data_IF_843668890642
#
_entry.id   IF_843668890642
#
_cell.length_a   1.000
_cell.length_b   1.000
_cell.length_c   1.000
_cell.angle_alpha   90.00
_cell.angle_beta   90.00
_cell.angle_gamma   90.00
#
_symmetry.space_group_name_H-M   'P 1'
#
loop_
_entity.id
_entity.type
_entity.pdbx_description
1 polymer ?
#
# COMPACT_ATOMS: atom_id res chain seq x y z
N UNK A 1 -1.00 -16.72 21.56
CA UNK A 1 -0.57 -17.11 20.89
C UNK A 1 0.94 -16.84 20.39
N UNK A 2 1.76 -17.53 19.60
CA UNK A 2 2.97 -16.53 19.70
C UNK A 2 3.00 -16.08 17.93
N UNK A 3 3.13 -15.10 17.62
CA UNK A 3 3.34 -14.64 16.31
C UNK A 3 4.77 -15.49 15.78
N UNK A 4 4.66 -15.53 14.16
CA UNK A 4 5.48 -16.24 13.48
C UNK A 4 6.30 -15.16 12.90
N UNK A 5 7.49 -14.60 12.69
CA UNK A 5 8.13 -13.72 12.05
C UNK A 5 9.09 -14.29 11.17
N UNK A 6 8.39 -13.80 9.67
CA UNK A 6 9.48 -14.68 8.62
C UNK A 6 10.15 -13.10 8.45
N UNK A 7 11.12 -13.18 7.80
CA UNK A 7 12.48 -12.44 7.12
C UNK A 7 13.76 -12.47 6.57
N UNK A 8 13.72 -11.61 5.01
CA UNK A 8 14.98 -11.88 4.35
C UNK A 8 14.73 -10.14 4.00
N UNK A 9 15.68 -10.17 2.77
CA UNK A 9 16.33 -9.03 1.91
C UNK A 9 15.23 -8.95 1.06
N UNK A 10 14.33 -9.86 0.12
CA UNK A 10 14.12 -10.51 -0.96
C UNK A 10 12.51 -10.77 -0.92
N UNK A 11 11.35 -9.52 -1.34
CA UNK A 11 9.76 -9.68 -1.32
C UNK A 11 9.22 -11.04 -1.90
N UNK A 12 10.32 -11.46 -3.03
CA UNK A 12 9.71 -12.90 -3.75
C UNK A 12 10.17 -14.02 -2.83
N UNK A 13 10.71 -14.02 -2.10
CA UNK A 13 11.42 -15.02 -1.18
C UNK A 13 10.42 -15.16 0.06
N UNK A 14 9.84 -14.32 0.39
CA UNK A 14 9.09 -14.01 1.24
C UNK A 14 8.09 -14.73 0.49
N UNK A 15 7.21 -13.96 -0.26
CA UNK A 15 5.86 -14.61 -0.99
C UNK A 15 6.07 -15.70 -1.08
N UNK A 16 6.98 -16.41 -2.21
CA UNK A 16 7.27 -17.71 -2.75
C UNK A 16 6.85 -18.91 -1.24
N UNK A 17 7.73 -18.57 -0.31
CA UNK A 17 7.85 -19.54 0.75
C UNK A 17 6.57 -19.15 1.64
N UNK A 18 5.78 -18.47 1.58
CA UNK A 18 4.04 -18.27 2.44
C UNK A 18 3.31 -18.50 1.69
N UNK A 19 3.53 -18.67 0.09
CA UNK A 19 2.25 -18.97 -0.49
C UNK A 19 2.78 -20.80 -0.90
N UNK A 20 3.72 -21.57 -0.69
CA UNK A 20 3.80 -22.32 -0.42
C UNK A 20 3.65 -23.38 0.70
N UNK A 21 3.17 -22.55 1.77
CA UNK A 21 2.77 -22.85 3.45
C UNK A 21 1.71 -22.70 3.38
N UNK A 22 0.54 -21.99 2.81
CA UNK A 22 -1.09 -21.71 2.84
C UNK A 22 -1.25 -22.81 2.09
N UNK A 23 -0.26 -23.39 0.69
CA UNK A 23 -0.95 -24.30 -0.09
C UNK A 23 -1.12 -25.09 0.58
N UNK A 24 0.02 -26.11 1.42
CA UNK A 24 0.66 -27.00 2.07
C UNK A 24 -0.97 -27.17 3.27
N UNK A 25 -1.22 -26.08 3.91
CA UNK A 25 -2.12 -25.86 5.00
C UNK A 25 -3.12 -26.23 4.26
N UNK A 26 -3.53 -25.50 3.14
CA UNK A 26 -4.97 -25.46 2.23
C UNK A 26 -5.47 -27.03 1.80
N UNK A 27 -4.60 -27.60 1.75
CA UNK A 27 -3.84 -29.20 1.40
C UNK A 27 -4.83 -30.39 2.31
N UNK A 28 -4.85 -29.74 3.61
CA UNK A 28 -5.51 -30.42 4.45
C UNK A 28 -7.26 -30.42 4.75
N UNK A 29 -7.80 -30.37 3.50
CA UNK A 29 -8.83 -29.80 3.37
C UNK A 29 -10.13 -30.88 4.33
N UNK A 30 -10.82 -30.79 4.76
CA UNK A 30 -11.84 -29.58 4.74
C UNK A 30 -11.60 -28.69 5.89
N UNK A 31 -10.70 -29.03 7.03
CA UNK A 31 -10.75 -28.39 8.25
C UNK A 31 -9.88 -27.51 8.63
N UNK A 32 -9.40 -27.04 7.42
CA UNK A 32 -7.96 -26.02 7.49
C UNK A 32 -8.12 -25.31 6.73
N UNK A 33 -8.33 -23.31 6.86
CA UNK A 33 -8.53 -22.45 6.44
C UNK A 33 -7.13 -21.16 6.46
N UNK A 34 -7.23 -20.68 5.26
CA UNK A 34 -5.68 -19.68 5.19
C UNK A 34 -6.38 -18.32 4.97
N UNK A 35 -6.13 -17.23 5.31
CA UNK A 35 -6.61 -15.80 5.03
C UNK A 35 -4.86 -15.10 5.11
N UNK A 36 -5.07 -14.91 3.69
CA UNK A 36 -3.67 -13.92 3.62
C UNK A 36 -4.26 -12.44 3.19
N UNK A 37 -3.87 -11.59 4.26
CA UNK A 37 -3.73 -9.78 4.05
C UNK A 37 -2.47 -9.70 3.76
N UNK A 38 -2.81 -8.63 2.24
CA UNK A 38 -1.79 -7.82 1.96
C UNK A 38 -2.48 -6.58 1.76
N UNK A 39 -1.33 -5.56 1.00
CA UNK A 39 -1.49 -4.63 0.59
C UNK A 39 -2.81 -4.43 -0.57
N UNK A 40 -3.37 -3.28 -0.08
CA UNK A 40 -4.62 -3.36 -1.35
C UNK A 40 -4.65 -3.25 -2.97
N UNK A 41 -2.86 -2.36 -2.92
CA UNK A 41 -2.44 -2.58 -4.68
C UNK A 41 -1.97 -4.05 -4.65
N UNK A 42 -1.37 -5.11 -4.16
CA UNK A 42 -0.70 -6.22 -4.37
C UNK A 42 -1.73 -7.24 -4.44
N UNK A 43 -2.99 -7.31 -4.22
CA UNK A 43 -4.23 -8.50 -3.96
C UNK A 43 -4.19 -9.28 -5.11
N UNK A 44 -4.41 -8.47 -6.93
CA UNK A 44 -4.35 -9.18 -7.73
C UNK A 44 -3.29 -10.21 -8.24
N UNK A 45 -1.78 -9.68 -7.64
CA UNK A 45 -0.53 -10.17 -8.07
C UNK A 45 -0.70 -11.40 -7.21
N UNK A 46 -0.83 -10.87 -5.74
CA UNK A 46 -1.02 -12.47 -4.93
C UNK A 46 -2.12 -13.15 -5.17
N UNK A 47 -2.92 -13.16 -5.67
CA UNK A 47 -4.25 -14.15 -6.35
C UNK A 47 -3.22 -14.72 -7.30
N UNK A 48 -2.55 -14.23 -8.27
CA UNK A 48 -2.30 -15.12 -9.52
C UNK A 48 -1.06 -15.69 -9.36
N UNK A 49 -0.38 -15.34 -8.28
CA UNK A 49 1.02 -15.81 -7.88
C UNK A 49 0.14 -17.12 -6.85
N UNK A 50 -0.34 -16.95 -6.20
CA UNK A 50 -0.97 -18.22 -5.89
C UNK A 50 -1.74 -19.29 -6.92
N UNK A 51 -2.20 -19.00 -7.07
CA UNK A 51 -2.89 -19.92 -8.54
C UNK A 51 -1.87 -20.35 -9.71
N UNK A 52 -0.79 -19.65 -10.25
CA UNK A 52 0.10 -20.18 -10.50
C UNK A 52 0.90 -21.09 -9.67
N UNK A 53 1.57 -21.06 -8.94
CA UNK A 53 2.52 -21.51 -7.53
C UNK A 53 1.57 -22.95 -7.23
N UNK A 54 0.17 -22.63 -7.06
CA UNK A 54 -0.80 -24.39 -6.18
C UNK A 54 -1.33 -25.44 -7.64
N UNK A 55 -1.11 -24.29 -8.93
CA UNK A 55 -1.86 -24.77 -10.10
C UNK A 55 -3.36 -25.53 -9.71
N UNK A 56 -3.91 -24.91 -8.89
CA UNK A 56 -5.35 -25.16 -8.98
C UNK A 56 -6.45 -23.82 -9.49
N UNK A 57 -7.35 -24.54 -9.72
CA UNK A 57 -7.86 -23.44 -10.77
C UNK A 57 -8.89 -22.70 -9.75
N UNK A 58 -8.81 -22.43 -8.38
CA UNK A 58 -9.55 -21.24 -7.86
C UNK A 58 -8.94 -21.26 -6.53
N UNK A 59 -9.46 -20.49 -5.25
CA UNK A 59 -8.93 -19.62 -4.49
C UNK A 59 -10.17 -20.40 -3.07
N UNK A 60 -10.22 -21.95 -3.09
CA UNK A 60 -11.16 -22.68 -2.16
C UNK A 60 -11.14 -22.07 -0.92
N UNK A 61 -9.68 -22.47 0.08
CA UNK A 61 -9.99 -22.33 1.43
C UNK A 61 -8.57 -21.56 1.75
N UNK A 62 -8.16 -20.62 0.70
CA UNK A 62 -7.41 -19.56 1.04
C UNK A 62 -8.30 -18.38 0.48
N UNK A 63 -8.25 -17.28 1.14
CA UNK A 63 -8.82 -15.76 0.52
C UNK A 63 -7.54 -14.92 0.95
N UNK A 64 -7.02 -14.69 -0.08
CA UNK A 64 -6.50 -13.23 -0.17
C UNK A 64 -7.13 -11.59 -0.33
N UNK A 65 -7.12 -10.92 0.77
CA UNK A 65 -7.46 -9.94 1.32
C UNK A 65 -6.99 -8.99 2.03
N UNK A 66 -7.05 -7.35 1.54
CA UNK A 66 -6.56 -6.45 2.43
C UNK A 66 -7.34 -6.29 3.74
N UNK A 67 -6.62 -5.51 4.88
CA UNK A 67 -7.19 -5.12 5.78
C UNK A 67 -8.68 -4.67 5.86
N UNK A 68 -9.10 -3.92 5.53
CA UNK A 68 -10.25 -3.14 4.59
C UNK A 68 -11.15 -4.51 4.41
N UNK A 69 -11.17 -5.02 3.72
CA UNK A 69 -11.68 -6.43 2.74
C UNK A 69 -12.34 -7.18 3.77
N UNK A 70 -10.92 -7.49 4.99
CA UNK A 70 -11.53 -8.51 5.72
C UNK A 70 -12.16 -7.98 6.98
N UNK A 71 -12.17 -6.20 6.77
CA UNK A 71 -13.58 -5.88 7.85
C UNK A 71 -14.70 -5.86 7.68
N UNK A 72 -14.47 -5.57 6.31
CA UNK A 72 -15.94 -5.57 5.88
C UNK A 72 -16.36 -7.31 5.53
N UNK A 73 -15.57 -8.31 5.29
CA UNK A 73 -16.11 -9.82 5.46
C UNK A 73 -16.32 -10.14 6.55
N UNK A 74 -15.56 -9.95 7.84
CA UNK A 74 -15.89 -10.22 9.09
C UNK A 74 -16.75 -9.66 9.47
N UNK A 75 -17.46 -8.31 9.34
CA UNK A 75 -18.75 -7.60 9.67
C UNK A 75 -19.84 -7.96 9.04
N UNK A 76 -19.65 -8.74 7.69
CA UNK A 76 -20.99 -9.10 6.71
C UNK A 76 -20.93 -10.09 7.60
N UNK A 77 -20.00 -11.39 8.51
CA UNK A 77 -20.72 -12.69 8.56
C UNK A 77 -21.37 -12.66 9.86
N UNK A 78 -21.28 -10.80 10.83
CA UNK A 78 -22.22 -10.86 11.75
C UNK A 78 -22.98 -9.87 11.81
N UNK A 79 -23.61 -9.88 10.63
CA UNK A 79 -24.98 -8.91 10.37
C UNK A 79 -24.68 -7.78 10.54
N UNK A 80 -23.37 -6.98 10.27
CA UNK A 80 -22.91 -5.32 10.35
C UNK A 80 -23.17 -5.54 9.12
N UNK A 81 -24.26 -4.74 8.57
CA UNK A 81 -23.93 -4.11 7.00
C UNK A 81 -23.50 -3.35 7.31
N UNK A 82 -22.12 -2.57 5.93
CA UNK A 82 -21.89 -1.07 5.87
C UNK A 82 -22.89 -0.95 5.59
N UNK A 83 -22.58 0.21 7.11
CA UNK A 83 -24.41 1.44 6.66
C UNK A 83 -24.11 2.15 5.97
N UNK A 84 -24.32 3.34 6.17
CA UNK A 84 -24.21 4.18 5.21
C UNK A 84 -23.09 5.19 5.33
N UNK A 85 -22.26 4.44 4.36
CA UNK A 85 -20.52 4.69 4.54
C UNK A 85 -20.33 6.02 3.59
N UNK A 86 -20.10 6.95 4.13
CA UNK A 86 -19.36 8.31 3.23
C UNK A 86 -18.49 8.09 2.40
N UNK A 87 -18.63 8.67 1.16
CA UNK A 87 -17.86 8.48 0.22
C UNK A 87 -17.35 9.68 -0.32
N UNK A 88 -15.75 9.42 -1.09
CA UNK A 88 -15.03 10.74 -0.75
C UNK A 88 -15.82 12.08 -1.27
N UNK A 89 -16.65 12.27 -2.62
CA UNK A 89 -17.39 13.49 -2.17
C UNK A 89 -18.26 13.71 -1.58
N UNK A 90 -19.00 12.97 -0.38
CA UNK A 90 -19.65 13.28 0.75
C UNK A 90 -18.88 13.83 1.64
N UNK A 91 -17.36 13.06 2.22
CA UNK A 91 -16.72 13.67 3.05
C UNK A 91 -16.25 14.64 2.21
N UNK A 92 -15.78 15.19 1.50
CA UNK A 92 -15.54 16.98 0.98
C UNK A 92 -16.94 17.70 1.25
N UNK A 93 -18.05 17.40 0.62
CA UNK A 93 -19.28 18.24 1.32
C UNK A 93 -19.34 18.19 2.66
N UNK A 94 -18.94 17.42 3.38
CA UNK A 94 -19.30 17.41 4.68
C UNK A 94 -18.25 18.47 5.39
N UNK A 95 -16.64 18.14 4.83
CA UNK A 95 -15.66 19.13 5.20
C UNK A 95 -15.73 20.66 4.78
N UNK A 96 -16.40 20.75 3.82
CA UNK A 96 -16.81 22.24 2.83
C UNK A 96 -17.32 23.05 3.80
N UNK A 97 -18.81 21.94 4.08
CA UNK A 97 -19.60 22.76 4.84
C UNK A 97 -19.02 23.40 6.31
N UNK A 98 -18.08 22.35 6.95
CA UNK A 98 -17.84 22.64 8.25
C UNK A 98 -16.51 23.49 8.25
N UNK A 99 -15.85 23.51 7.11
CA UNK A 99 -15.10 24.80 7.29
C UNK A 99 -15.77 26.09 7.11
N UNK A 100 -16.66 26.38 6.12
CA UNK A 100 -17.53 27.50 6.24
C UNK A 100 -18.02 27.98 7.94
N UNK A 101 -19.29 26.53 7.73
CA UNK A 101 -19.98 26.94 9.58
C UNK A 101 -18.99 27.50 10.09
N UNK A 102 -17.79 27.24 10.85
CA UNK A 102 -17.02 27.55 12.02
C UNK A 102 -16.10 28.09 11.16
N UNK A 103 -15.93 28.85 10.00
CA UNK A 103 -14.73 30.10 9.45
C UNK A 103 -14.25 31.06 10.44
N UNK A 104 -14.97 31.89 11.07
CA UNK A 104 -14.96 32.47 12.36
C UNK A 104 -13.93 32.09 13.30
N UNK A 105 -14.16 30.94 13.63
CA UNK A 105 -13.42 30.17 14.81
C UNK A 105 -11.57 29.76 14.49
N UNK A 106 -11.67 29.40 13.33
CA UNK A 106 -10.37 28.68 12.22
C UNK A 106 -9.29 29.70 12.56
N UNK A 107 -8.22 29.29 12.81
CA UNK A 107 -7.25 30.56 13.28
C UNK A 107 -5.79 30.50 12.03
N UNK A 108 -5.70 29.53 11.69
CA UNK A 108 -5.30 29.13 10.37
C UNK A 108 -5.60 29.08 9.01
N UNK A 109 -6.74 28.60 8.78
CA UNK A 109 -7.58 27.63 7.72
C UNK A 109 -8.56 28.27 7.39
N UNK A 110 -8.82 29.75 8.11
CA UNK A 110 -10.13 30.42 7.67
C UNK A 110 -9.72 31.39 6.05
N UNK A 111 -8.71 31.37 5.34
CA UNK A 111 -8.52 31.92 4.27
C UNK A 111 -8.14 30.76 3.18
N UNK A 112 -8.29 29.83 3.86
CA UNK A 112 -8.21 28.70 2.57
C UNK A 112 -9.70 27.82 2.29
N UNK A 113 -10.11 27.93 3.33
CA UNK A 113 -11.65 26.90 3.54
C UNK A 113 -12.30 27.34 2.26
N UNK A 114 -12.02 28.26 0.97
CA UNK A 114 -12.73 28.05 -0.35
C UNK A 114 -11.94 27.78 -1.54
N UNK A 115 -10.85 27.02 -0.89
CA UNK A 115 -9.64 26.58 -1.87
C UNK A 115 -10.57 24.94 -2.10
N UNK A 116 -10.64 24.48 -3.52
CA UNK A 116 -11.17 23.39 -3.30
C UNK A 116 -10.18 22.30 -3.13
N UNK A 117 -8.88 22.66 -3.69
CA UNK A 117 -7.48 21.79 -3.55
C UNK A 117 -7.40 21.46 -1.92
N UNK A 118 -7.75 22.95 -0.82
CA UNK A 118 -7.57 22.31 0.72
C UNK A 118 -8.52 21.37 1.19
N UNK A 119 -9.69 21.22 0.71
CA UNK A 119 -10.32 20.28 1.60
C UNK A 119 -9.98 18.62 1.23
N UNK A 120 -9.35 18.45 0.19
CA UNK A 120 -8.80 17.28 -0.27
C UNK A 120 -7.41 17.02 0.43
N UNK A 121 -6.91 18.21 0.90
CA UNK A 121 -6.06 17.82 2.04
C UNK A 121 -6.02 17.84 3.33
N UNK A 122 -7.30 18.28 4.15
CA UNK A 122 -8.16 17.77 5.21
C UNK A 122 -8.41 16.64 5.12
N UNK A 123 -9.33 16.34 3.95
CA UNK A 123 -9.71 14.93 4.18
C UNK A 123 -8.56 14.29 4.62
N UNK A 124 -7.39 14.16 3.43
CA UNK A 124 -6.05 13.59 3.99
C UNK A 124 -5.33 13.11 5.15
N UNK A 125 -5.35 14.59 5.83
CA UNK A 125 -4.92 14.62 7.49
C UNK A 125 -6.00 13.87 8.27
N UNK A 126 -7.20 14.47 8.08
CA UNK A 126 -8.56 13.70 9.01
C UNK A 126 -8.20 12.47 9.31
N UNK A 127 -8.06 11.90 7.86
CA UNK A 127 -7.95 10.44 7.63
C UNK A 127 -6.70 9.95 8.03
N UNK A 128 -5.28 10.30 7.76
CA UNK A 128 -4.16 10.19 8.55
C UNK A 128 -4.02 10.12 10.09
N UNK A 129 -4.90 11.24 10.55
CA UNK A 129 -4.79 11.43 11.73
C UNK A 129 -5.53 10.22 12.67
N UNK A 130 -6.97 9.77 12.04
CA UNK A 130 -7.46 8.45 12.56
C UNK A 130 -7.06 7.22 12.16
N UNK A 131 -6.19 7.45 11.02
CA UNK A 131 -5.38 6.11 11.09
C UNK A 131 -4.25 6.07 12.05
N UNK A 132 -3.43 7.32 12.41
CA UNK A 132 -2.76 6.74 13.71
C UNK A 132 -3.41 6.98 14.90
N UNK A 133 -4.79 6.74 15.26
CA UNK A 133 -5.41 6.71 16.51
C UNK A 133 -4.94 8.31 17.37
N UNK A 134 -5.12 9.30 16.68
CA UNK A 134 -5.40 10.82 17.09
C UNK A 134 -6.26 10.86 17.02
N UNK A 135 -7.41 11.28 18.02
CA UNK A 135 -8.36 11.72 18.39
C UNK A 135 -8.42 13.42 18.86
N UNK A 136 -9.27 13.94 18.35
CA UNK A 136 -9.85 15.33 18.60
C UNK A 136 -9.46 15.76 20.04
N UNK A 137 -9.16 15.13 20.87
CA UNK A 137 -9.06 15.27 22.35
C UNK A 137 -7.28 15.59 22.85
N UNK A 138 -6.44 14.19 21.80
CA UNK A 138 -5.03 14.42 22.02
C UNK A 138 -4.30 15.89 21.39
N UNK A 139 -5.42 16.37 20.39
CA UNK A 139 -4.77 17.18 19.20
C UNK A 139 -5.03 18.17 20.36
N UNK A 140 -6.02 18.53 21.14
CA UNK A 140 -6.27 19.73 21.98
C UNK A 140 -5.12 19.41 22.67
N UNK A 141 -5.07 18.14 23.60
CA UNK A 141 -3.90 18.53 24.30
C UNK A 141 -2.37 18.56 24.25
N UNK A 142 -1.95 18.71 22.94
CA UNK A 142 -0.80 19.13 22.07
C UNK A 142 -0.72 20.09 21.99
N UNK A 143 -1.77 20.99 22.19
CA UNK A 143 -2.01 22.46 21.21
C UNK A 143 -0.42 23.66 22.32
N UNK A 144 -0.91 23.02 23.70
CA UNK A 144 -0.15 23.45 25.22
C UNK A 144 1.61 23.26 24.97
N UNK A 145 1.80 22.40 23.74
CA UNK A 145 3.57 21.92 24.26
C UNK A 145 3.97 22.08 22.63
N UNK A 146 2.56 23.12 21.86
CA UNK A 146 3.66 23.49 20.85
C UNK A 146 3.75 24.82 20.74
N UNK A 147 5.33 24.60 20.67
CA UNK A 147 6.07 26.33 20.97
C UNK A 147 6.03 26.79 19.23
N UNK A 148 5.73 26.63 18.02
CA UNK A 148 5.43 27.12 17.25
C UNK A 148 4.03 27.60 17.09
N UNK A 149 3.98 29.18 16.96
CA UNK A 149 2.51 29.87 17.05
C UNK A 149 2.01 28.94 15.74
N UNK A 150 2.57 29.37 14.59
CA UNK A 150 2.05 28.54 13.24
C UNK A 150 1.07 27.18 13.04
N UNK A 151 2.09 26.04 13.62
CA UNK A 151 1.69 25.07 14.36
C UNK A 151 0.29 24.90 14.97
N UNK A 152 0.61 25.33 16.14
CA UNK A 152 -0.08 25.43 17.34
C UNK A 152 -1.40 25.95 16.41
N UNK A 153 -1.44 26.99 16.03
CA UNK A 153 -2.83 27.72 15.35
C UNK A 153 -3.64 25.76 14.22
N UNK A 154 -2.62 25.65 13.49
CA UNK A 154 -2.76 24.38 12.02
C UNK A 154 -3.33 23.49 13.53
N UNK A 155 -2.98 23.19 14.55
CA UNK A 155 -3.24 21.88 15.81
C UNK A 155 -4.98 22.23 16.22
N UNK A 156 -4.83 23.41 16.56
CA UNK A 156 -6.16 24.26 16.99
C UNK A 156 -7.28 23.72 16.05
N UNK A 157 -6.95 24.34 14.94
CA UNK A 157 -7.78 23.63 14.00
C UNK A 157 -8.26 23.13 13.24
N UNK A 158 -7.41 21.74 13.22
CA UNK A 158 -7.39 20.31 13.13
C UNK A 158 -8.14 19.82 14.51
N UNK A 159 -8.09 19.99 15.43
CA UNK A 159 -8.53 19.39 16.02
C UNK A 159 -10.09 20.10 16.27
N UNK A 160 -10.68 21.01 15.95
CA UNK A 160 -11.92 21.36 15.86
C UNK A 160 -12.80 20.56 14.72
N UNK A 161 -11.43 20.56 13.77
CA UNK A 161 -12.55 19.54 12.48
C UNK A 161 -12.31 18.63 12.79
N UNK A 162 -11.72 17.67 13.42
CA UNK A 162 -11.51 16.22 13.51
C UNK A 162 -12.88 15.80 14.53
N UNK A 163 -12.92 17.10 15.78
CA UNK A 163 -13.84 16.38 16.64
C UNK A 163 -15.48 16.90 15.77
N UNK A 164 -15.83 18.26 15.37
CA UNK A 164 -17.23 18.47 14.20
C UNK A 164 -17.34 17.74 13.12
N UNK A 165 -16.51 17.11 12.77
CA UNK A 165 -16.99 15.67 11.36
C UNK A 165 -17.28 14.40 12.50
N UNK A 166 -16.31 14.31 13.30
CA UNK A 166 -17.08 13.61 13.90
C UNK A 166 -18.90 13.24 14.46
N UNK A 167 -19.14 14.45 14.91
CA UNK A 167 -20.49 14.81 15.19
C UNK A 167 -21.36 15.18 13.84
N UNK A 168 -20.91 15.56 13.17
CA UNK A 168 -21.37 15.76 11.79
C UNK A 168 -22.48 14.45 11.04
N UNK A 169 -21.07 13.43 11.03
CA UNK A 169 -21.30 11.65 10.95
C UNK A 169 -22.59 11.47 11.53
N UNK A 170 -22.03 11.46 12.57
CA UNK A 170 -23.10 10.62 13.66
C UNK A 170 -24.44 11.20 13.67
N UNK A 171 -24.92 12.95 13.59
CA UNK A 171 -26.09 13.74 13.31
C UNK A 171 -26.37 12.74 11.87
N UNK A 172 -26.02 12.77 10.47
CA UNK A 172 -26.37 12.66 9.54
C UNK A 172 -26.19 10.68 9.31
N UNK A 173 -26.08 10.30 10.08
CA UNK A 173 -26.16 8.86 10.34
C UNK A 173 -25.32 7.90 9.26
N UNK A 174 -24.39 8.72 9.13
CA UNK A 174 -22.63 7.77 8.20
C UNK A 174 -22.07 7.44 9.18
N UNK A 175 -21.17 6.62 8.30
CA UNK A 175 -19.85 5.95 8.90
C UNK A 175 -18.66 6.13 8.23
N UNK A 176 -17.64 6.57 8.84
CA UNK A 176 -16.48 6.81 8.36
C UNK A 176 -15.59 5.38 7.52
N UNK A 177 -15.43 5.79 6.43
CA UNK A 177 -14.51 4.09 6.22
C UNK A 177 -13.18 4.01 6.80
N UNK A 178 -12.36 5.40 7.34
CA UNK A 178 -11.12 5.22 7.81
C UNK A 178 -11.65 4.88 9.87
N UNK A 179 -12.67 4.63 10.22
CA UNK A 179 -12.43 3.96 11.42
C UNK A 179 -13.20 2.21 10.93
N UNK A 180 -13.52 1.78 10.09
CA UNK A 180 -13.65 0.77 9.54
C UNK A 180 -12.50 -0.62 10.71
N UNK A 181 -11.41 -0.49 10.57
CA UNK A 181 -10.25 -1.20 11.33
C UNK A 181 -10.65 -1.15 13.14
N UNK A 182 -10.91 0.03 13.35
CA UNK A 182 -11.41 0.38 14.49
C UNK A 182 -12.53 -0.79 14.90
N UNK A 183 -13.88 -0.41 14.28
CA UNK A 183 -14.62 -1.60 14.29
C UNK A 183 -14.48 -3.09 14.21
N UNK A 184 -13.53 -3.18 13.30
CA UNK A 184 -13.20 -4.71 13.46
C UNK A 184 -12.35 -5.13 14.65
N UNK A 185 -11.70 -4.53 15.46
CA UNK A 185 -10.70 -4.49 16.32
C UNK A 185 -11.72 -4.52 17.48
N UNK A 186 -12.54 -3.84 17.43
CA UNK A 186 -13.62 -3.54 18.63
C UNK A 186 -14.81 -5.27 17.99
N UNK A 187 -14.96 -5.53 16.82
CA UNK A 187 -15.73 -6.99 16.96
C UNK A 187 -14.87 -7.25 17.41
N UNK A 188 -13.56 -7.89 17.51
CA UNK A 188 -12.68 -8.67 17.49
C UNK A 188 -12.56 -9.52 19.14
N UNK A 189 -12.68 -8.04 19.62
CA UNK A 189 -12.53 -7.81 20.99
C UNK A 189 -13.59 -8.67 21.64
N UNK A 190 -14.83 -8.70 21.61
CA UNK A 190 -15.96 -8.92 22.45
C UNK A 190 -16.14 -10.65 22.57
N UNK A 191 -16.07 -10.85 23.67
CA UNK A 191 -16.24 -12.06 24.58
C UNK A 191 -17.23 -12.84 23.73
N UNK A 192 -16.80 -13.73 23.16
CA UNK A 192 -17.61 -15.38 22.69
C UNK A 192 -19.05 -15.13 22.57
N UNK A 193 -20.00 -15.50 23.61
CA UNK A 193 -21.16 -15.71 24.04
C UNK A 193 -21.99 -14.79 23.37
N UNK A 194 -22.34 -13.28 22.73
CA UNK A 194 -22.70 -12.90 21.84
C UNK A 194 -22.15 -13.02 20.48
N UNK A 195 -21.52 -13.62 20.17
CA UNK A 195 -20.61 -13.89 18.92
C UNK A 195 -20.85 -15.20 17.95
N UNK A 196 -21.53 -15.50 19.19
CA UNK A 196 -20.86 -17.39 18.98
C UNK A 196 -20.87 -18.77 18.22
N UNK A 197 -21.72 -18.20 17.39
CA UNK A 197 -21.50 -19.35 15.65
C UNK A 197 -20.88 -18.79 14.56
N UNK A 198 -20.47 -17.30 14.48
CA UNK A 198 -20.61 -17.04 13.11
C UNK A 198 -18.99 -16.49 13.04
N UNK A 199 -17.89 -17.04 13.93
CA UNK A 199 -17.17 -16.27 13.98
C UNK A 199 -16.03 -17.42 14.49
N UNK A 200 -16.30 -18.33 15.03
CA UNK A 200 -16.15 -19.60 15.30
C UNK A 200 -14.81 -20.32 14.32
N UNK A 201 -15.47 -20.20 13.10
CA UNK A 201 -14.12 -20.60 12.06
C UNK A 201 -12.73 -20.05 12.17
N UNK A 202 -12.79 -18.70 12.57
CA UNK A 202 -11.37 -17.84 12.72
C UNK A 202 -10.85 -18.93 13.62
N UNK A 203 -10.96 -19.57 14.90
CA UNK A 203 -10.23 -20.62 15.51
C UNK A 203 -9.46 -21.95 14.58
N UNK A 204 -9.78 -21.71 13.52
CA UNK A 204 -9.41 -23.11 12.85
C UNK A 204 -8.76 -22.32 11.62
N UNK A 205 -8.40 -21.20 11.48
CA UNK A 205 -8.06 -20.29 10.45
C UNK A 205 -6.67 -19.94 10.95
N UNK A 206 -5.60 -20.28 9.66
CA UNK A 206 -4.13 -19.34 9.60
C UNK A 206 -4.23 -18.35 8.89
N UNK A 207 -3.50 -17.39 9.60
CA UNK A 207 -3.10 -15.84 8.92
C UNK A 207 -1.73 -15.73 8.72
N UNK A 208 -1.45 -15.02 7.41
CA UNK A 208 -0.63 -14.54 6.64
C UNK A 208 -0.13 -13.41 6.78
N UNK A 209 0.43 -12.17 6.97
CA UNK A 209 0.24 -10.83 6.48
C UNK A 209 1.39 -10.59 6.09
N UNK A 210 1.81 -10.15 4.75
CA UNK A 210 2.59 -10.11 3.74
C UNK A 210 2.75 -8.83 3.17
N UNK A 211 3.98 -8.11 2.98
CA UNK A 211 4.07 -7.05 1.88
C UNK A 211 3.68 -5.63 2.44
N UNK A 212 3.69 -5.71 3.90
CA UNK A 212 3.77 -4.18 4.98
C UNK A 212 4.82 -3.94 5.45
N UNK A 213 6.14 -4.77 5.58
CA UNK A 213 7.50 -4.09 6.16
C UNK A 213 8.02 -4.42 5.06
N UNK A 214 7.79 -3.72 3.77
CA UNK A 214 8.74 -3.17 2.82
C UNK A 214 8.53 -2.06 2.49
N UNK A 215 7.50 -1.46 2.53
CA UNK A 215 7.08 0.20 1.70
C UNK A 215 7.26 1.00 3.17
N UNK A 216 6.13 0.84 4.39
CA UNK A 216 6.00 1.37 5.02
C UNK A 216 5.84 0.35 6.71
N UNK A 217 5.38 1.12 7.50
CA UNK A 217 4.64 0.35 8.75
C UNK A 217 3.80 -0.11 8.55
N UNK A 218 3.16 -0.76 9.55
CA UNK A 218 1.84 -1.36 10.22
C UNK A 218 1.79 0.10 10.52
N UNK A 219 -0.24 0.51 10.28
CA UNK A 219 -0.76 1.82 11.39
C UNK A 219 -0.95 0.92 12.95
N UNK A 220 -1.11 2.12 14.13
CA UNK A 220 -1.67 1.61 15.23
C UNK A 220 -3.25 0.76 14.97
N UNK A 221 -4.20 1.45 13.88
CA UNK A 221 -5.27 0.58 13.51
C UNK A 221 -4.99 -0.97 13.03
N UNK A 222 -4.14 -1.14 12.93
CA UNK A 222 -3.57 -2.47 11.85
C UNK A 222 -3.23 -3.01 12.99
N UNK A 223 -2.24 -2.86 13.80
CA UNK A 223 -1.92 -3.54 15.42
C UNK A 223 -2.86 -3.78 15.82
N UNK A 224 -3.94 -2.80 16.10
CA UNK A 224 -5.11 -3.31 17.24
C UNK A 224 -5.54 -4.42 16.42
N UNK A 225 -6.22 -4.25 15.49
CA UNK A 225 -6.65 -6.03 14.49
C UNK A 225 -5.53 -6.91 14.35
N UNK A 226 -3.94 -7.03 14.25
CA UNK A 226 -3.41 -7.89 14.72
C UNK A 226 -3.60 -8.33 15.92
N UNK A 227 -3.34 -7.66 16.89
CA UNK A 227 -3.87 -8.24 18.14
C UNK A 227 -4.88 -8.84 18.37
N UNK A 228 -5.73 -8.63 17.88
CA UNK A 228 -7.08 -9.39 17.95
C UNK A 228 -6.84 -10.84 17.26
N UNK A 229 -6.61 -10.82 16.24
CA UNK A 229 -6.33 -11.79 14.89
C UNK A 229 -5.19 -12.91 16.20
N UNK A 230 -4.58 -12.50 16.75
CA UNK A 230 -3.56 -13.67 17.31
C UNK A 230 -4.03 -13.67 18.43
N UNK A 231 -5.33 -14.06 18.82
CA UNK A 231 -6.36 -14.23 19.98
C UNK A 231 -6.90 -15.00 19.46
N UNK A 232 -7.69 -15.37 18.30
CA UNK A 232 -8.39 -15.65 17.30
C UNK A 232 -8.06 -16.61 16.34
N UNK A 233 -7.19 -16.92 16.08
CA UNK A 233 -6.74 -17.28 14.80
C UNK A 233 -5.72 -18.61 15.16
N UNK A 234 -5.98 -19.49 14.83
CA UNK A 234 -4.75 -20.87 15.16
C UNK A 234 -3.76 -20.34 14.59
N UNK A 235 -2.89 -19.93 13.79
CA UNK A 235 -2.10 -19.28 13.33
C UNK A 235 -1.86 -17.93 13.22
N UNK A 236 -0.52 -16.74 13.14
CA UNK A 236 -0.40 -15.96 12.41
C UNK A 236 0.89 -15.76 12.37
N UNK A 237 0.94 -15.61 11.01
CA UNK A 237 2.53 -15.70 10.11
C UNK A 237 2.58 -14.25 9.32
N UNK A 238 4.21 -12.87 9.94
CA UNK A 238 4.08 -11.86 9.41
C UNK A 238 5.14 -11.95 9.04
N UNK A 239 5.33 -11.30 7.43
CA UNK A 239 7.04 -10.96 7.18
C UNK A 239 7.24 -9.64 6.55
N UNK A 240 8.77 -9.80 6.79
CA UNK A 240 9.66 -8.66 6.84
C UNK A 240 10.57 -8.47 5.89
N UNK A 241 10.61 -7.40 4.97
CA UNK A 241 11.67 -6.88 4.21
C UNK A 241 13.01 -6.56 5.26
N UNK A 242 13.91 -7.27 5.53
CA UNK A 242 15.03 -6.86 6.51
C UNK A 242 16.15 -7.92 6.60
N UNK A 243 17.66 -7.18 6.57
CA UNK A 243 18.54 -7.50 6.35
C UNK A 243 19.25 -8.53 8.16
N UNK A 244 18.64 -7.89 8.92
CA UNK A 244 18.77 -8.18 9.70
C UNK A 244 17.67 -7.88 11.08
N UNK A 245 17.06 -8.88 11.94
CA UNK A 245 16.27 -7.92 13.00
C UNK A 245 17.22 -7.07 14.38
N UNK A 246 16.72 -5.97 14.51
CA UNK A 246 17.45 -5.56 14.97
C UNK A 246 16.90 -5.60 16.60
N UNK A 247 17.97 -5.57 17.39
CA UNK A 247 17.63 -6.05 18.95
C UNK A 247 17.27 -4.30 20.06
N UNK A 248 17.59 -3.80 19.58
CA UNK A 248 17.38 -1.67 20.10
C UNK A 248 17.32 -0.65 19.29
N UNK A 249 16.61 0.35 19.43
CA UNK A 249 16.24 1.51 18.29
C UNK A 249 17.61 1.97 17.76
N UNK A 250 18.78 1.96 18.55
CA UNK A 250 20.42 2.07 17.38
C UNK A 250 20.13 0.89 16.31
N UNK A 251 19.79 -0.27 16.47
CA UNK A 251 20.26 -0.97 15.62
C UNK A 251 19.06 -0.98 13.92
N UNK A 252 17.91 -0.42 14.83
CA UNK A 252 16.59 -0.03 13.60
C UNK A 252 17.66 1.12 12.70
N UNK A 253 17.84 2.24 13.07
CA UNK A 253 18.80 3.30 12.28
C UNK A 253 20.23 2.66 11.48
N UNK A 254 20.55 1.72 12.02
CA UNK A 254 21.78 1.58 11.32
C UNK A 254 21.78 0.36 10.45
N UNK A 255 21.96 0.41 9.45
CA UNK A 255 21.77 -0.43 7.90
C UNK A 255 20.94 0.26 6.74
N UNK A 256 21.12 -0.42 5.52
CA UNK A 256 20.81 0.53 4.06
C UNK A 256 19.51 1.19 4.47
N UNK A 257 19.14 2.27 3.83
CA UNK A 257 17.81 2.73 4.13
C UNK A 257 16.55 1.87 3.62
N UNK A 258 16.87 1.07 2.42
CA UNK A 258 15.78 0.13 1.52
C UNK A 258 15.26 -0.61 2.64
N UNK A 259 15.94 -1.02 4.01
CA UNK A 259 15.29 -1.91 4.56
C UNK A 259 14.75 -1.39 5.90
N UNK A 260 14.82 -0.31 6.06
CA UNK A 260 14.40 0.67 7.08
C UNK A 260 13.21 0.51 7.26
N UNK A 261 11.77 0.33 7.01
CA UNK A 261 10.58 0.31 7.27
C UNK A 261 10.82 -1.20 7.87
N UNK A 262 11.25 -2.41 6.90
CA UNK A 262 11.66 -3.03 7.11
C UNK A 262 11.92 -3.40 9.26
N UNK A 263 13.29 -2.66 8.98
CA UNK A 263 13.81 -2.90 10.63
C UNK A 263 12.82 -2.45 11.67
N UNK A 264 12.29 -1.21 11.30
CA UNK A 264 11.12 -0.70 12.23
C UNK A 264 10.42 -1.41 12.57
N UNK A 265 9.63 -1.97 11.40
CA UNK A 265 8.12 -3.17 11.51
C UNK A 265 8.89 -4.02 12.61
N UNK A 266 10.02 -5.09 12.44
CA UNK A 266 10.48 -5.92 13.22
C UNK A 266 10.43 -5.43 14.55
N UNK A 267 11.29 -4.57 14.79
CA UNK A 267 11.42 -3.59 16.28
C UNK A 267 10.31 -3.74 16.84
N UNK A 268 8.89 -3.26 16.35
CA UNK A 268 7.92 -2.99 16.94
C UNK A 268 7.51 -4.06 17.16
N UNK A 269 7.20 -5.23 15.69
CA UNK A 269 6.65 -6.68 16.26
C UNK A 269 7.35 -7.45 17.64
N UNK A 270 8.43 -7.56 17.65
CA UNK A 270 9.82 -7.97 18.25
C UNK A 270 9.14 -7.63 19.93
N UNK A 271 9.07 -6.17 20.04
CA UNK A 271 8.40 -5.04 21.27
C UNK A 271 7.20 -5.68 21.86
N UNK A 272 6.55 -5.70 20.89
CA UNK A 272 5.01 -6.04 21.17
C UNK A 272 4.52 -7.37 21.16
N UNK A 273 5.17 -7.99 20.70
CA UNK A 273 5.29 -9.57 20.78
C UNK A 273 6.41 -10.44 21.26
N UNK A 274 6.51 -11.45 22.47
CA UNK A 274 7.44 -11.95 22.86
C UNK A 274 6.60 -13.02 23.06
N UNK A 275 7.37 -14.54 22.59
CA UNK A 275 8.02 -14.79 22.29
C UNK A 275 7.96 -14.88 20.79
N UNK A 276 8.39 -15.01 19.30
CA UNK A 276 8.10 -14.97 18.50
C UNK A 276 8.78 -16.13 17.29
N UNK A 277 8.82 -17.17 16.83
CA UNK A 277 9.23 -18.16 15.66
C UNK A 277 10.26 -17.29 15.06
N UNK A 278 11.07 -17.09 15.10
CA UNK A 278 11.86 -15.88 13.67
C UNK A 278 12.31 -17.18 13.26
N UNK A 279 12.12 -17.21 11.56
CA UNK A 279 13.01 -17.80 10.64
C UNK A 279 13.38 -16.60 9.34
N UNK A 280 14.81 -16.63 9.46
CA UNK A 280 15.50 -16.55 7.82
C UNK A 280 14.75 -16.78 7.06
N UNK A 281 14.53 -16.20 5.87
CA UNK A 281 14.21 -17.15 4.52
C UNK A 281 15.65 -16.13 3.67
N UNK A 282 16.69 -17.41 3.36
CA UNK A 282 17.58 -17.03 2.14
C UNK A 282 17.27 -16.66 1.28
N UNK A 283 17.83 -16.04 -0.38
CA UNK A 283 16.89 -14.94 -0.94
C UNK A 283 17.13 -16.24 -1.80
N UNK A 284 16.07 -16.23 -2.82
CA UNK A 284 15.74 -16.96 -3.76
C UNK A 284 15.57 -16.06 -5.04
N UNK A 285 17.77 -16.10 -5.44
CA UNK A 285 17.56 -15.42 -6.75
C UNK A 285 17.47 -16.79 -7.73
N UNK A 286 16.59 -16.46 -9.05
CA UNK A 286 16.13 -17.34 -9.87
C UNK A 286 17.29 -16.83 -10.19
N UNK A 287 18.10 -17.69 -10.65
CA UNK A 287 18.89 -17.94 -11.35
C UNK A 287 18.49 -17.78 -12.85
N UNK A 288 18.91 -16.51 -13.96
CA UNK A 288 18.29 -16.36 -15.18
C UNK A 288 18.03 -17.98 -16.23
N UNK A 289 16.65 -18.25 -15.91
CA UNK A 289 15.99 -19.45 -16.48
C UNK A 289 17.30 -20.15 -17.86
N UNK A 290 17.19 -21.44 -17.48
CA UNK A 290 18.53 -22.44 -18.03
C UNK A 290 18.54 -21.88 -19.89
N UNK A 291 17.61 -21.32 -20.45
CA UNK A 291 17.93 -20.66 -21.66
C UNK A 291 18.44 -19.90 -22.04
N UNK A 292 18.39 -18.92 -20.87
CA UNK A 292 19.13 -17.50 -20.77
C UNK A 292 20.49 -17.44 -20.35
N UNK A 293 20.84 -18.82 -19.58
CA UNK A 293 22.10 -19.30 -18.65
C UNK A 293 23.23 -19.87 -19.80
N UNK A 294 22.23 -20.62 -20.95
CA UNK A 294 23.11 -21.26 -21.87
C UNK A 294 23.48 -20.17 -23.08
N UNK A 295 22.56 -18.72 -22.94
CA UNK A 295 22.78 -17.88 -24.26
C UNK A 295 23.97 -16.52 -23.32
N UNK A 296 24.09 -16.79 -22.26
CA UNK A 296 24.72 -15.88 -21.53
C UNK A 296 26.48 -16.24 -21.18
N UNK A 297 27.14 -17.98 -21.61
CA UNK A 297 28.00 -18.21 -21.33
C UNK A 297 28.73 -17.88 -19.98
N UNK A 298 28.79 -17.49 -19.36
CA UNK A 298 28.66 -17.97 -18.10
C UNK A 298 27.80 -17.26 -16.97
N UNK A 299 27.04 -18.43 -16.18
CA UNK A 299 26.24 -17.68 -15.14
C UNK A 299 27.16 -16.02 -13.99
N UNK A 300 26.17 -15.18 -14.62
CA UNK A 300 26.32 -13.34 -13.49
C UNK A 300 27.03 -14.24 -12.09
N UNK A 301 27.92 -14.31 -11.65
CA UNK A 301 28.70 -14.55 -10.24
C UNK A 301 27.78 -13.17 -9.90
N UNK A 302 26.65 -13.69 -8.64
CA UNK A 302 26.08 -12.51 -7.78
C UNK A 302 25.97 -11.49 -8.07
N UNK A 303 24.50 -11.11 -8.38
CA UNK A 303 24.12 -10.13 -8.51
C UNK A 303 24.26 -9.11 -7.01
N UNK A 304 25.47 -9.63 -6.18
CA UNK A 304 25.81 -8.65 -4.91
C UNK A 304 26.02 -7.25 -5.33
N UNK A 305 26.88 -7.37 -6.33
CA UNK A 305 27.90 -6.40 -6.88
C UNK A 305 26.44 -5.12 -7.36
N UNK A 306 24.99 -5.17 -7.83
CA UNK A 306 24.18 -4.13 -7.78
C UNK A 306 23.76 -3.95 -6.62
N UNK A 307 23.27 -4.40 -5.62
CA UNK A 307 23.07 -4.12 -4.49
C UNK A 307 23.99 -3.94 -3.26
N UNK A 308 25.24 -3.85 -3.70
CA UNK A 308 26.82 -3.79 -2.47
C UNK A 308 26.58 -2.18 -3.15
N UNK A 309 26.41 -1.56 -4.18
CA UNK A 309 26.87 -0.53 -5.15
C UNK A 309 25.33 0.71 -5.06
N UNK A 310 24.83 0.51 -4.55
CA UNK A 310 23.55 1.19 -3.96
C UNK A 310 23.24 1.88 -2.76
N UNK A 311 24.04 1.03 -1.74
CA UNK A 311 23.76 1.49 -0.38
C UNK A 311 25.45 1.88 0.42
N UNK A 312 26.08 2.51 -0.01
CA UNK A 312 27.09 3.66 0.42
C UNK A 312 27.57 4.90 -0.44
N UNK A 313 28.02 5.98 -0.31
CA UNK A 313 28.64 7.22 -0.87
C UNK A 313 29.99 6.31 -0.98
N UNK A 314 30.29 6.23 -2.48
CA UNK A 314 31.64 5.65 -2.81
C UNK A 314 32.84 6.29 -2.00
N UNK A 315 33.55 5.71 -1.24
CA UNK A 315 34.77 6.35 -0.55
C UNK A 315 36.12 6.03 -1.24
N UNK A 316 36.01 6.38 -2.69
CA UNK A 316 37.17 6.30 -3.68
C UNK A 316 36.56 6.64 -4.94
N UNK A 317 37.13 8.24 -5.00
CA UNK A 317 36.15 8.15 -6.71
C UNK A 317 37.15 7.40 -7.67
N UNK A 318 36.35 6.12 -7.97
CA UNK A 318 36.48 4.95 -8.90
C UNK A 318 35.19 5.96 -9.85
N UNK A 319 36.12 6.06 -11.23
CA UNK A 319 35.19 6.50 -12.68
C UNK A 319 34.12 5.22 -12.67
N UNK A 320 33.36 5.88 -13.11
CA UNK A 320 31.86 3.90 -13.45
C UNK A 320 32.75 3.39 -14.70
N UNK A 321 32.71 2.12 -14.18
CA UNK A 321 33.48 1.07 -15.14
C UNK A 321 32.31 1.50 -16.12
N UNK A 322 32.63 1.20 -17.95
CA UNK A 322 32.26 1.48 -18.57
C UNK A 322 31.25 -0.23 -18.53
N UNK A 323 30.10 -0.43 -18.27
CA UNK A 323 29.16 -1.62 -17.99
C UNK A 323 29.71 -2.34 -19.54
N UNK A 324 30.04 -3.48 -19.72
CA UNK A 324 30.58 -4.32 -20.82
C UNK A 324 28.77 -4.53 -21.76
N UNK A 325 28.94 -4.47 -23.04
CA UNK A 325 27.89 -4.25 -23.68
C UNK A 325 27.20 -5.54 -23.26
N UNK A 326 27.57 -7.22 -22.98
CA UNK A 326 26.51 -7.59 -22.91
C UNK A 326 26.30 -8.00 -21.56
N UNK A 327 26.44 -7.16 -20.69
CA UNK A 327 25.65 -7.23 -19.35
C UNK A 327 24.17 -7.06 -19.23
N UNK A 328 23.46 -7.87 -18.54
CA UNK A 328 21.99 -7.70 -18.03
C UNK A 328 21.97 -6.44 -17.60
N UNK A 329 22.40 -5.41 -17.06
CA UNK A 329 21.87 -4.35 -17.16
C UNK A 329 22.80 -3.06 -17.73
N UNK A 330 21.65 -2.43 -18.59
CA UNK A 330 22.37 -1.91 -19.60
C UNK A 330 22.29 0.16 -18.81
N UNK A 331 23.01 1.03 -18.64
CA UNK A 331 22.85 2.15 -18.40
C UNK A 331 22.76 2.87 -19.89
N UNK A 332 21.48 3.78 -20.21
CA UNK A 332 21.57 4.44 -21.82
C UNK A 332 21.22 6.19 -21.33
N UNK A 333 22.01 6.45 -22.13
CA UNK A 333 22.30 8.14 -21.86
C UNK A 333 21.12 8.86 -23.27
N UNK A 334 20.14 9.55 -22.76
CA UNK A 334 19.33 10.16 -23.88
C UNK A 334 19.34 11.60 -23.97
N UNK A 335 19.55 12.45 -24.75
CA UNK A 335 20.04 13.80 -24.85
C UNK A 335 18.41 14.23 -24.77
N UNK A 336 17.20 14.08 -25.14
CA UNK A 336 15.82 14.17 -24.78
C UNK A 336 15.41 13.49 -23.99
N UNK A 337 13.92 13.76 -23.51
CA UNK A 337 13.28 12.86 -22.76
C UNK A 337 12.12 11.86 -23.80
N UNK A 338 11.76 12.72 -25.04
CA UNK A 338 11.10 12.32 -25.79
C UNK A 338 11.89 11.36 -26.39
N UNK A 339 13.47 11.19 -26.77
CA UNK A 339 14.25 10.32 -27.28
C UNK A 339 14.56 8.95 -26.31
N UNK A 340 14.18 9.68 -25.18
CA UNK A 340 13.95 8.53 -23.82
C UNK A 340 13.24 7.22 -24.13
N UNK A 341 11.77 7.93 -24.42
CA UNK A 341 10.47 6.96 -24.55
C UNK A 341 10.61 6.38 -25.79
N UNK A 342 10.94 7.06 -26.65
CA UNK A 342 11.03 6.38 -27.90
C UNK A 342 12.34 5.49 -28.30
N UNK A 343 13.44 4.89 -27.24
CA UNK A 343 14.55 4.14 -27.56
C UNK A 343 13.61 3.02 -26.83
N UNK A 344 13.16 3.34 -25.67
CA UNK A 344 12.34 2.67 -24.63
C UNK A 344 11.09 1.88 -25.41
N UNK A 345 10.68 2.18 -26.14
CA UNK A 345 9.93 1.62 -27.23
C UNK A 345 10.56 0.75 -28.29
N UNK A 346 11.39 1.07 -28.77
CA UNK A 346 12.28 0.42 -29.75
C UNK A 346 12.47 -0.73 -28.81
N UNK A 347 13.32 -0.92 -27.60
CA UNK A 347 14.06 -1.51 -26.89
C UNK A 347 12.77 -3.18 -26.65
N UNK A 348 11.87 -2.56 -26.35
CA UNK A 348 10.37 -3.35 -25.57
C UNK A 348 10.16 -4.29 -27.12
N UNK A 349 10.44 -3.26 -28.04
CA UNK A 349 9.76 -3.93 -29.66
C UNK A 349 11.22 -5.42 -29.86
N UNK A 350 12.42 -4.76 -29.72
CA UNK A 350 12.84 -5.44 -29.84
C UNK A 350 13.05 -6.65 -29.14
N UNK A 351 13.11 -7.00 -27.89
CA UNK A 351 12.80 -7.72 -26.72
C UNK A 351 11.43 -8.93 -27.34
N UNK A 352 11.05 -7.87 -27.92
CA UNK A 352 9.46 -8.87 -27.94
C UNK A 352 9.49 -9.75 -29.53
N UNK A 353 10.49 -8.96 -30.87
CA UNK A 353 10.62 -9.38 -31.85
C UNK A 353 11.55 -10.58 -31.93
N UNK A 354 12.99 -10.40 -31.25
CA UNK A 354 14.18 -10.88 -31.65
C UNK A 354 14.25 -11.98 -30.29
N UNK A 355 13.78 -11.55 -29.39
CA UNK A 355 14.10 -12.64 -28.18
C UNK A 355 13.16 -12.87 -27.56
N UNK A 356 11.92 -12.93 -28.08
CA UNK A 356 11.19 -14.00 -28.12
C UNK A 356 9.95 -13.65 -26.22
N UNK A 357 10.45 -12.17 -25.93
CA UNK A 357 9.60 -11.74 -24.53
C UNK A 357 8.38 -11.79 -25.02
N UNK A 358 7.31 -12.01 -23.66
CA UNK A 358 6.03 -11.27 -23.99
C UNK A 358 6.27 -10.18 -23.17
N UNK A 359 4.86 -9.02 -23.59
CA UNK A 359 4.79 -7.54 -23.12
C UNK A 359 4.85 -7.52 -21.63
N UNK A 360 4.04 -9.17 -21.21
CA UNK A 360 3.80 -9.22 -19.78
C UNK A 360 4.97 -9.66 -19.03
N UNK A 361 5.99 -9.48 -19.78
CA UNK A 361 7.26 -9.87 -18.68
C UNK A 361 8.35 -8.75 -18.34
N UNK A 362 7.69 -7.82 -19.48
CA UNK A 362 8.60 -6.20 -19.16
C UNK A 362 7.81 -5.04 -18.73
N UNK A 363 8.80 -4.67 -17.76
CA UNK A 363 8.19 -3.80 -16.65
C UNK A 363 8.44 -2.82 -16.54
N UNK A 364 7.50 -1.69 -16.65
CA UNK A 364 8.62 0.21 -16.67
C UNK A 364 8.40 0.87 -15.56
N UNK A 365 9.35 1.25 -14.96
CA UNK A 365 8.98 1.80 -13.62
C UNK A 365 9.27 3.50 -14.03
N UNK A 366 8.66 4.26 -13.68
CA UNK A 366 8.79 5.76 -13.81
C UNK A 366 8.89 6.61 -12.14
N UNK A 367 9.42 7.42 -11.77
CA UNK A 367 9.69 8.15 -10.72
C UNK A 367 8.54 9.14 -10.54
N UNK A 368 8.23 10.00 -11.72
CA UNK A 368 7.15 10.96 -11.81
C UNK A 368 5.82 10.50 -12.79
N UNK A 369 5.44 10.09 -12.51
CA UNK A 369 4.18 9.50 -13.21
C UNK A 369 3.37 10.64 -14.08
N UNK A 370 3.56 11.71 -13.09
CA UNK A 370 2.53 12.79 -13.72
C UNK A 370 3.32 13.80 -15.33
N UNK A 371 4.35 13.37 -15.24
CA UNK A 371 4.98 14.19 -16.65
C UNK A 371 5.05 12.64 -17.55
N UNK A 372 5.79 11.94 -17.14
CA UNK A 372 5.94 11.05 -17.73
C UNK A 372 5.20 9.58 -18.77
N UNK A 373 3.98 9.56 -17.83
CA UNK A 373 2.55 8.92 -18.19
C UNK A 373 2.27 9.42 -19.79
N UNK A 374 1.79 10.51 -19.71
CA UNK A 374 1.39 10.89 -21.14
C UNK A 374 2.24 10.83 -22.08
N UNK A 375 3.22 11.37 -21.52
CA UNK A 375 4.51 10.82 -22.94
C UNK A 375 4.70 9.32 -23.33
N UNK A 376 4.51 8.54 -22.63
CA UNK A 376 4.68 6.92 -22.76
C UNK A 376 3.47 6.77 -23.33
N UNK A 377 1.93 6.97 -22.91
CA UNK A 377 1.36 6.40 -23.53
C UNK A 377 1.14 7.00 -24.82
N UNK A 378 1.76 8.24 -25.17
CA UNK A 378 1.86 9.22 -26.82
C UNK A 378 2.72 7.98 -27.72
N UNK A 379 4.26 7.54 -27.44
CA UNK A 379 4.79 6.83 -27.50
C UNK A 379 4.43 5.28 -27.82
N UNK A 380 3.96 4.26 -26.84
CA UNK A 380 4.07 3.26 -26.39
C UNK A 380 2.23 3.44 -27.83
N UNK A 381 1.39 4.30 -27.88
CA UNK A 381 0.37 4.09 -28.77
C UNK A 381 0.98 4.19 -30.05
N UNK A 382 1.48 4.72 -30.54
CA UNK A 382 2.48 4.80 -31.95
C UNK A 382 3.26 3.47 -32.23
N UNK A 383 3.66 3.07 -31.36
CA UNK A 383 5.19 2.06 -31.75
C UNK A 383 3.21 0.56 -31.44
N UNK A 384 2.37 0.50 -31.32
CA UNK A 384 1.52 -0.54 -31.02
C UNK A 384 2.02 -1.28 -29.86
N UNK A 385 2.44 -1.03 -29.04
CA UNK A 385 2.80 -1.88 -27.59
C UNK A 385 1.47 -1.65 -26.53
N UNK A 386 1.08 -2.47 -25.77
CA UNK A 386 -0.27 -2.72 -25.22
C UNK A 386 0.75 -1.99 -23.59
N UNK A 387 0.29 -1.06 -23.38
CA UNK A 387 0.10 -0.90 -22.03
C UNK A 387 -0.70 -0.41 -20.98
N UNK A 388 -0.38 -1.59 -19.78
CA UNK A 388 -1.79 -1.51 -18.57
C UNK A 388 -1.39 -0.14 -17.58
N UNK A 389 -1.61 0.92 -16.89
CA UNK A 389 -1.24 1.74 -15.78
C UNK A 389 -2.52 1.11 -15.19
N UNK A 390 -2.11 1.21 -13.72
CA UNK A 390 -2.69 0.96 -12.59
C UNK A 390 -3.35 2.89 -11.99
N UNK A 391 -4.07 3.08 -12.74
CA UNK A 391 -4.68 4.35 -13.04
C UNK A 391 -6.14 4.56 -13.10
N UNK A 392 -6.92 5.50 -11.98
CA UNK A 392 -8.08 5.91 -12.47
C UNK A 392 -8.08 6.43 -13.63
N UNK A 393 -8.95 6.35 -14.63
CA UNK A 393 -9.13 7.26 -15.29
C UNK A 393 -10.15 8.38 -15.05
N UNK A 394 -9.66 9.80 -15.44
CA UNK A 394 -10.62 10.94 -15.06
C UNK A 394 -11.84 11.28 -16.04
N UNK A 395 -12.75 11.10 -15.69
CA UNK A 395 -13.82 11.14 -16.52
C UNK A 395 -14.42 12.65 -17.11
N UNK A 396 -13.65 13.80 -16.53
CA UNK A 396 -13.84 15.01 -16.30
C UNK A 396 -13.15 15.09 -18.45
N UNK A 397 -12.78 14.44 -19.07
CA UNK A 397 -12.64 14.62 -20.54
C UNK A 397 -13.22 13.98 -21.02
N UNK A 398 -14.88 13.24 -20.42
CA UNK A 398 -15.99 12.25 -21.21
C UNK A 398 -16.73 13.58 -21.83
N UNK A 399 -17.25 13.12 -23.07
CA UNK A 399 -18.66 14.03 -23.53
C UNK A 399 -19.58 14.49 -22.32
N UNK A 400 -20.17 13.63 -22.07
CA UNK A 400 -20.92 13.53 -20.88
C UNK A 400 -20.95 14.48 -19.59
N UNK A 401 -20.09 14.36 -19.13
CA UNK A 401 -19.26 15.34 -18.01
C UNK A 401 -18.78 16.37 -18.41
N UNK A 402 -18.37 16.57 -19.85
CA UNK A 402 -18.32 17.66 -20.76
C UNK A 402 -19.87 19.02 -20.95
N UNK A 403 -20.65 17.81 -21.12
CA UNK A 403 -21.65 18.87 -21.52
C UNK A 403 -22.29 19.34 -19.94
N UNK A 404 -22.57 18.26 -19.19
CA UNK A 404 -22.84 18.46 -17.52
C UNK A 404 -22.16 19.74 -17.16
N UNK A 405 -21.22 20.30 -16.89
CA UNK A 405 -20.17 21.56 -16.76
C UNK A 405 -20.51 22.41 -17.88
N UNK A 406 -20.66 22.25 -18.60
CA UNK A 406 -21.33 23.61 -19.57
C UNK A 406 -22.35 23.66 -19.77
N UNK A 407 -23.19 23.03 -19.21
CA UNK A 407 -24.93 23.86 -18.63
C UNK A 407 -25.14 24.33 -17.49
N UNK A 408 -24.05 23.67 -16.93
CA UNK A 408 -23.65 24.71 -15.26
C UNK A 408 -22.98 26.22 -15.27
N UNK A 409 -21.96 26.16 -16.38
CA UNK A 409 -21.17 27.23 -16.97
C UNK A 409 -21.91 28.13 -17.36
N UNK A 410 -23.28 27.96 -18.36
CA UNK A 410 -23.88 28.63 -18.84
C UNK A 410 -25.08 29.14 -18.26
N UNK A 411 -25.31 28.56 -16.90
CA UNK A 411 -26.30 29.21 -15.82
C UNK A 411 -25.54 29.88 -15.06
N UNK A 412 -24.41 30.00 -14.43
CA UNK A 412 -23.39 30.84 -13.92
C UNK A 412 -22.93 31.86 -14.89
N UNK A 413 -22.88 32.03 -15.82
CA UNK A 413 -21.94 32.94 -16.47
C UNK A 413 -23.01 33.87 -17.51
N UNK A 414 -24.23 33.27 -17.59
CA UNK A 414 -25.52 33.86 -18.14
C UNK A 414 -24.75 33.93 -19.42
N UNK A 415 -24.37 32.61 -20.47
CA UNK A 415 -24.19 32.53 -21.73
C UNK A 415 -23.06 32.91 -22.39
N UNK A 416 -22.27 33.91 -21.70
CA UNK A 416 -20.73 34.77 -22.37
C UNK A 416 -20.08 33.84 -22.57
N UNK A 417 -19.32 33.46 -23.90
CA UNK A 417 -18.20 32.77 -24.30
C UNK A 417 -17.26 33.58 -24.40
N UNK A 418 -16.49 33.30 -22.70
CA UNK A 418 -15.15 34.04 -22.33
C UNK A 418 -14.34 32.35 -21.83
#
# INVERSE_FOLDING_TARGET
MAVRLLYGIQAAALRERCLREVFDWTGLWPDKRAIIIVPEQAKLDFEQAYLNQSGQAGLLMAEILSFRRLATRLSGEVGRTAGNMLQASGQAMVLYRLLQDHRSQLKAFANLADKPGFIRQIAAVLGDLKRCGIDAQTLSGLQEQVSDIALQHKVSDLATLLGEYGRALQSLGFSDPEDDLDALAVLLSQPLPLLNDRLEWLNQTSVWIIGFGELRNFTPQEYAVIDQLLRRCEQLTITVMAESLPGDELAVENGPDIFLPGRRTASQLIKRYHPAERLLIAPNWHQPNAELAELLGAPPANPAGLTASCTGPDPAGTTPGLISPDSFVRLVLTTAVEDQTAWLAGEIRRLVIEEHYRYRDISVAVCNPADDLPRLQATFTQYKIPLFLDQVRSLSGTALLRTILGLLDIAEKGWTRL
#
